data_IF_321969870855
#
_entry.id   IF_321969870855
#
_cell.length_a   1.000
_cell.length_b   1.000
_cell.length_c   1.000
_cell.angle_alpha   90.00
_cell.angle_beta   90.00
_cell.angle_gamma   90.00
#
_symmetry.space_group_name_H-M   'P 1'
#
loop_
_entity.id
_entity.type
_entity.pdbx_description
1 polymer ?
#
# COMPACT_ATOMS: atom_id res chain seq x y z
N UNK A 1 7.94 -37.47 3.44
CA UNK A 1 8.79 -37.09 2.47
C UNK A 1 8.98 -35.34 3.02
N UNK A 2 9.57 -34.31 3.24
CA UNK A 2 9.55 -32.81 3.23
C UNK A 2 9.45 -32.39 2.30
N UNK A 3 10.38 -32.64 1.15
CA UNK A 3 10.65 -32.22 0.19
C UNK A 3 9.51 -32.15 -0.87
N UNK A 4 8.71 -33.05 -0.86
CA UNK A 4 7.78 -33.00 -1.38
C UNK A 4 6.74 -32.26 -0.91
N UNK A 5 6.39 -31.61 0.26
CA UNK A 5 5.68 -30.62 0.88
C UNK A 5 5.77 -29.36 0.83
N UNK A 6 7.07 -29.23 0.46
CA UNK A 6 7.53 -28.11 -0.03
C UNK A 6 7.19 -27.51 -1.66
N UNK A 7 7.67 -28.33 -2.04
CA UNK A 7 6.85 -28.28 -3.83
C UNK A 7 5.50 -28.39 -4.18
N UNK A 8 4.91 -28.85 -2.64
CA UNK A 8 3.43 -28.71 -2.67
C UNK A 8 2.95 -27.15 -2.86
N UNK A 9 3.79 -26.78 -1.24
CA UNK A 9 3.37 -24.96 -0.70
C UNK A 9 3.77 -24.08 -2.04
N UNK A 10 4.86 -24.13 -2.92
CA UNK A 10 5.53 -23.59 -3.47
C UNK A 10 4.60 -23.46 -4.75
N UNK A 11 4.27 -25.19 -5.25
CA UNK A 11 3.40 -25.03 -6.45
C UNK A 11 2.03 -24.72 -6.45
N UNK A 12 1.37 -24.55 -4.84
CA UNK A 12 0.33 -23.52 -4.43
C UNK A 12 0.37 -22.41 -4.90
N UNK A 13 1.50 -21.63 -4.02
CA UNK A 13 1.63 -20.32 -4.47
C UNK A 13 1.69 -19.93 -6.05
N UNK A 14 2.00 -20.85 -6.40
CA UNK A 14 2.46 -20.21 -7.96
C UNK A 14 1.10 -20.66 -8.87
N UNK A 15 0.26 -21.37 -8.47
CA UNK A 15 -0.93 -21.30 -9.14
C UNK A 15 -2.17 -20.22 -8.30
N UNK A 16 -1.42 -19.85 -7.33
CA UNK A 16 -2.63 -18.91 -7.16
C UNK A 16 -2.45 -17.03 -7.70
N UNK A 17 -0.77 -17.47 -7.98
CA UNK A 17 -0.17 -15.97 -8.86
C UNK A 17 -0.51 -16.00 -9.92
N UNK A 18 -0.70 -17.33 -10.78
CA UNK A 18 -1.29 -17.38 -12.40
C UNK A 18 -2.52 -17.50 -12.25
N UNK A 19 -3.65 -17.41 -11.50
CA UNK A 19 -4.72 -17.50 -11.29
C UNK A 19 -5.04 -16.10 -10.55
N UNK A 20 -4.62 -14.79 -10.36
CA UNK A 20 -4.80 -13.45 -10.43
C UNK A 20 -5.33 -13.14 -8.92
N UNK A 21 -4.94 -14.48 -7.89
CA UNK A 21 -5.64 -14.59 -6.68
C UNK A 21 -4.37 -13.88 -5.72
N UNK A 22 -3.66 -12.62 -6.09
CA UNK A 22 -2.49 -12.31 -5.75
C UNK A 22 -2.45 -11.93 -4.25
N UNK A 23 -3.81 -11.47 -3.18
CA UNK A 23 -3.75 -11.56 -2.18
C UNK A 23 -3.42 -12.65 -1.31
N UNK A 24 -3.99 -13.68 -1.92
CA UNK A 24 -3.45 -15.44 -1.04
C UNK A 24 -2.72 -15.19 -1.77
N UNK A 25 -1.95 -15.47 -2.82
CA UNK A 25 -0.36 -15.82 -3.98
C UNK A 25 0.76 -15.45 -2.10
N UNK A 26 0.39 -14.13 -2.07
CA UNK A 26 1.21 -13.02 -1.23
C UNK A 26 1.51 -13.64 0.09
N UNK A 27 0.09 -14.13 0.67
CA UNK A 27 0.66 -14.69 1.99
C UNK A 27 0.97 -16.14 2.18
N UNK A 28 0.58 -16.53 1.00
CA UNK A 28 1.67 -18.23 1.15
C UNK A 28 3.43 -17.93 0.61
N UNK A 29 3.39 -17.00 -0.21
CA UNK A 29 5.14 -16.65 -0.46
C UNK A 29 5.24 -16.50 0.63
N UNK A 30 4.75 -15.35 1.46
CA UNK A 30 5.55 -14.69 2.87
C UNK A 30 5.74 -15.65 4.10
N UNK A 31 4.20 -16.69 3.60
CA UNK A 31 4.59 -18.11 5.13
C UNK A 31 5.82 -18.77 4.77
N UNK A 32 6.24 -19.10 3.18
CA UNK A 32 7.54 -19.48 2.84
C UNK A 32 8.65 -18.78 3.33
N UNK A 33 8.49 -17.48 3.27
CA UNK A 33 10.06 -17.13 4.17
C UNK A 33 10.20 -16.54 5.06
N UNK A 34 8.90 -16.98 6.08
CA UNK A 34 9.28 -17.08 7.12
C UNK A 34 9.48 -18.48 7.69
N UNK A 35 9.92 -19.46 7.13
CA UNK A 35 10.63 -20.51 7.62
C UNK A 35 11.63 -20.87 7.89
N UNK A 36 11.65 -19.87 9.26
CA UNK A 36 13.15 -19.81 10.31
C UNK A 36 14.71 -21.14 10.16
N UNK A 37 13.94 -22.22 10.50
CA UNK A 37 14.35 -23.28 10.72
C UNK A 37 15.53 -23.79 9.62
N UNK A 38 14.88 -23.07 7.74
CA UNK A 38 15.81 -23.74 7.09
C UNK A 38 15.64 -25.17 6.75
N UNK A 39 14.30 -25.89 7.54
CA UNK A 39 14.47 -27.56 7.35
C UNK A 39 12.77 -27.65 6.74
N UNK A 40 12.82 -28.40 5.51
CA UNK A 40 11.92 -29.16 5.97
C UNK A 40 11.87 -30.71 5.64
N UNK A 41 11.74 -30.97 6.97
CA UNK A 41 11.99 -32.48 7.64
C UNK A 41 13.64 -32.75 6.90
N UNK A 42 13.90 -33.48 5.89
CA UNK A 42 15.69 -33.34 5.81
C UNK A 42 15.93 -32.68 4.80
N UNK A 43 15.32 -31.65 4.44
CA UNK A 43 15.63 -30.77 3.00
C UNK A 43 15.83 -29.27 3.84
N UNK A 44 17.24 -28.92 3.47
CA UNK A 44 17.62 -27.35 3.49
C UNK A 44 17.32 -26.68 2.67
N UNK A 45 16.59 -25.29 2.74
CA UNK A 45 16.13 -24.18 2.28
C UNK A 45 17.10 -22.93 2.31
N UNK A 46 17.65 -22.80 0.96
CA UNK A 46 18.64 -21.75 1.25
C UNK A 46 18.14 -20.48 0.99
N UNK A 47 19.10 -19.06 2.25
CA UNK A 47 18.74 -17.99 1.96
C UNK A 47 18.20 -17.30 0.83
N UNK A 48 18.58 -17.55 -0.27
CA UNK A 48 18.88 -16.91 -1.38
C UNK A 48 17.24 -17.54 -1.97
N UNK A 49 16.55 -18.60 -1.54
CA UNK A 49 15.42 -19.38 -2.04
C UNK A 49 14.46 -18.44 -1.08
N UNK A 50 14.67 -18.21 0.31
CA UNK A 50 13.86 -16.96 1.17
C UNK A 50 13.43 -15.65 0.65
N UNK A 51 14.51 -15.42 0.49
CA UNK A 51 15.03 -14.10 -0.60
C UNK A 51 13.72 -14.25 -2.13
N UNK A 52 13.99 -14.95 -2.75
CA UNK A 52 13.17 -15.20 -3.78
C UNK A 52 11.54 -15.58 -3.28
N UNK A 53 11.26 -16.06 -1.97
CA UNK A 53 9.84 -16.25 -1.82
C UNK A 53 9.39 -14.89 -1.28
N UNK A 54 9.97 -13.84 -0.21
CA UNK A 54 10.08 -12.90 0.10
C UNK A 54 9.53 -11.47 -1.07
N UNK A 55 10.48 -11.71 -1.93
CA UNK A 55 10.22 -10.99 -3.51
C UNK A 55 8.82 -11.21 -3.92
N UNK A 56 8.72 -12.14 -3.99
CA UNK A 56 7.27 -13.15 -5.16
C UNK A 56 6.15 -12.50 -4.34
N UNK A 57 5.70 -12.54 -2.32
CA UNK A 57 5.21 -12.33 -1.75
C UNK A 57 5.34 -10.33 -1.95
N UNK A 58 6.07 -10.01 -2.28
CA UNK A 58 6.52 -8.64 -1.88
C UNK A 58 5.78 -7.71 -4.08
N UNK A 59 6.00 -8.83 -4.58
CA UNK A 59 5.59 -8.51 -6.17
C UNK A 59 3.94 -8.74 -5.85
N UNK A 60 3.62 -10.12 -5.53
CA UNK A 60 1.77 -10.24 -5.44
C UNK A 60 1.04 -9.09 -4.42
N UNK A 61 1.50 -8.96 -3.56
CA UNK A 61 0.62 -8.10 -2.52
C UNK A 61 0.84 -6.24 -3.27
N UNK A 62 1.98 -6.07 -3.90
CA UNK A 62 1.57 -4.97 -4.64
C UNK A 62 0.48 -5.09 -5.92
N UNK A 63 0.76 -6.19 -6.83
CA UNK A 63 -0.50 -6.70 -7.54
C UNK A 63 -2.05 -6.56 -7.23
N UNK A 64 -1.75 -6.91 -5.88
CA UNK A 64 -3.74 -7.16 -5.39
C UNK A 64 -4.40 -6.01 -5.04
N UNK A 65 -5.61 -5.98 -5.46
CA UNK A 65 -6.43 -5.29 -5.45
C UNK A 65 -6.17 -4.23 -3.96
N UNK A 66 -6.44 -2.96 -3.83
CA UNK A 66 -6.64 -2.05 -2.87
C UNK A 66 -7.78 -2.49 -1.80
N UNK A 67 -6.93 -2.73 -0.41
CA UNK A 67 -7.86 -3.29 0.45
C UNK A 67 -7.36 -3.48 1.90
N UNK A 68 -7.92 -3.81 2.54
CA UNK A 68 -7.88 -3.64 4.18
C UNK A 68 -6.72 -4.74 4.13
N UNK A 69 -7.21 -5.93 3.48
CA UNK A 69 -6.36 -7.01 3.70
C UNK A 69 -5.05 -6.51 3.33
N UNK A 70 -4.88 -6.55 1.77
CA UNK A 70 -3.56 -5.53 1.40
C UNK A 70 -2.82 -4.71 1.63
N UNK A 71 -3.49 -3.84 2.49
CA UNK A 71 -2.51 -3.06 4.06
C UNK A 71 -1.93 -3.56 4.58
N UNK A 72 -2.50 -4.33 5.37
CA UNK A 72 -1.98 -5.07 6.41
C UNK A 72 -0.54 -5.53 6.17
N UNK A 73 -0.86 -6.55 4.92
CA UNK A 73 -0.03 -7.15 4.08
C UNK A 73 1.63 -6.48 3.71
N UNK A 74 0.91 -5.52 2.88
CA UNK A 74 2.27 -4.12 2.51
C UNK A 74 2.86 -3.85 4.06
N UNK A 75 2.08 -3.77 5.02
CA UNK A 75 2.87 -3.20 6.72
C UNK A 75 3.31 -4.11 7.35
N UNK A 76 2.95 -5.67 6.75
CA UNK A 76 3.45 -6.49 7.24
C UNK A 76 4.97 -6.74 6.62
N UNK A 77 5.13 -7.01 5.30
CA UNK A 77 6.31 -6.39 4.20
C UNK A 77 7.34 -5.35 4.22
N UNK A 78 6.55 -4.82 4.82
CA UNK A 78 7.59 -3.41 4.45
C UNK A 78 8.42 -3.38 6.01
N UNK A 79 7.98 -3.93 7.32
CA UNK A 79 8.44 -4.26 8.63
C UNK A 79 9.22 -4.94 8.86
N UNK A 80 9.56 -5.90 7.18
CA UNK A 80 10.29 -7.14 7.47
C UNK A 80 11.74 -6.49 7.15
N UNK A 81 12.78 -6.59 8.10
CA UNK A 81 14.28 -5.71 7.58
C UNK A 81 14.65 -6.25 6.22
N UNK A 82 14.66 -7.45 5.95
CA UNK A 82 15.00 -8.54 4.71
C UNK A 82 14.02 -7.77 3.65
N UNK A 83 13.01 -7.16 3.68
CA UNK A 83 12.75 -6.51 2.33
C UNK A 83 13.70 -4.75 2.00
N UNK A 84 13.94 -4.63 2.76
CA UNK A 84 14.96 -3.16 2.56
C UNK A 84 15.92 -3.89 1.39
N UNK A 85 15.48 -5.49 1.29
CA UNK A 85 17.71 -5.80 -0.07
C UNK A 85 17.00 -5.49 -1.27
N UNK A 86 15.39 -5.46 -0.92
CA UNK A 86 14.59 -6.58 -2.15
C UNK A 86 15.05 -4.95 -2.97
N UNK A 87 15.08 -5.80 -4.92
CA UNK A 87 14.83 -4.39 -6.10
C UNK A 87 13.63 -3.58 -5.95
N UNK A 88 12.26 -4.12 -5.41
CA UNK A 88 11.42 -3.06 -5.65
C UNK A 88 10.72 -2.46 -4.30
N UNK A 89 11.76 -2.32 -2.96
CA UNK A 89 11.29 -1.93 -2.49
C UNK A 89 10.85 -0.41 -1.96
N UNK A 90 11.43 0.58 -2.40
CA UNK A 90 10.80 1.46 -2.83
C UNK A 90 9.49 1.98 -3.32
N UNK A 91 9.13 0.89 -4.04
CA UNK A 91 7.79 1.05 -4.53
C UNK A 91 6.88 0.08 -3.36
N UNK A 92 7.24 -0.99 -2.29
CA UNK A 92 6.67 -1.30 -1.42
C UNK A 92 6.34 -0.18 -0.05
N UNK A 93 7.54 0.60 -0.54
CA UNK A 93 7.46 1.57 0.79
C UNK A 93 6.63 2.46 0.41
N UNK A 94 6.32 3.02 -1.08
CA UNK A 94 5.41 4.36 -1.29
C UNK A 94 3.89 3.22 -1.32
N UNK A 95 4.07 2.25 -1.35
CA UNK A 95 2.44 1.53 -1.85
C UNK A 95 1.86 1.64 -0.07
N UNK A 96 3.01 1.32 0.98
CA UNK A 96 2.22 1.33 2.41
C UNK A 96 2.24 2.61 2.52
N UNK A 97 3.19 3.61 2.47
CA UNK A 97 2.66 5.19 2.59
C UNK A 97 1.62 5.60 2.16
N UNK A 98 1.02 4.92 1.25
CA UNK A 98 -0.06 6.05 1.05
C UNK A 98 0.59 6.94 -0.54
N UNK A 99 1.73 6.68 -0.87
CA UNK A 99 2.32 8.06 -1.90
C UNK A 99 1.91 7.38 -3.05
N UNK A 100 1.96 8.76 -3.94
CA UNK A 100 2.07 8.75 -5.41
C UNK A 100 3.40 8.03 -6.08
N UNK A 101 2.39 7.00 -7.15
CA UNK A 101 3.53 6.07 -8.23
C UNK A 101 4.13 6.93 -9.26
N UNK A 102 4.74 7.23 -9.37
CA UNK A 102 5.20 8.04 -10.78
C UNK A 102 5.45 6.71 -11.99
N UNK A 103 5.22 7.76 -12.97
CA UNK A 103 5.45 6.92 -14.32
C UNK A 103 6.50 5.82 -14.89
N UNK A 104 7.38 6.20 -14.45
CA UNK A 104 9.08 6.25 -14.22
C UNK A 104 9.27 4.59 -13.53
N UNK A 105 8.78 4.62 -12.16
CA UNK A 105 8.55 3.45 -11.06
C UNK A 105 7.85 2.55 -11.55
N UNK A 106 6.41 2.43 -12.09
CA UNK A 106 5.97 1.73 -12.34
C UNK A 106 6.16 1.35 -13.53
N UNK A 107 7.22 1.78 -14.44
CA UNK A 107 8.01 0.70 -15.78
C UNK A 107 9.21 -0.08 -15.05
N UNK A 108 9.99 0.40 -14.34
CA UNK A 108 10.74 -0.02 -13.70
C UNK A 108 10.53 -1.52 -12.73
N UNK A 109 9.15 -1.12 -12.03
CA UNK A 109 8.50 -2.54 -11.75
C UNK A 109 8.10 -3.18 -12.75
N UNK A 110 7.32 -2.60 -13.87
CA UNK A 110 6.55 -3.58 -14.43
C UNK A 110 7.92 -4.81 -15.47
N UNK A 111 8.77 -4.19 -15.34
CA UNK A 111 10.47 -4.70 -16.31
C UNK A 111 10.41 -6.23 -15.19
N UNK A 112 9.86 -6.20 -14.15
CA UNK A 112 10.68 -6.96 -12.94
C UNK A 112 9.24 -8.37 -12.68
N UNK A 113 8.40 -8.07 -13.52
CA UNK A 113 7.29 -9.15 -13.56
C UNK A 113 7.23 -9.96 -14.99
N UNK A 114 6.97 -11.23 -13.92
CA UNK A 114 6.50 -12.42 -14.97
C UNK A 114 5.43 -11.84 -16.06
N UNK A 115 5.72 -12.64 -17.20
CA UNK A 115 4.50 -12.30 -18.57
C UNK A 115 3.30 -13.18 -17.87
N UNK A 116 3.41 -13.29 -17.04
CA UNK A 116 1.55 -13.86 -16.76
C UNK A 116 0.94 -12.81 -15.47
N UNK A 117 2.29 -12.21 -14.75
CA UNK A 117 1.45 -10.84 -14.16
C UNK A 117 0.79 -9.94 -14.72
N UNK A 118 1.97 -9.41 -16.36
CA UNK A 118 1.12 -8.32 -16.84
C UNK A 118 0.67 -8.53 -17.93
N UNK A 119 -0.70 -10.00 -17.36
CA UNK A 119 -1.40 -9.85 -18.68
C UNK A 119 -2.30 -8.89 -18.22
N UNK A 120 -3.08 -9.12 -19.87
CA UNK A 120 -4.18 -7.88 -19.50
C UNK A 120 -5.28 -8.32 -19.37
N UNK A 121 -6.57 -7.04 -19.07
CA UNK A 121 -7.83 -7.35 -18.54
C UNK A 121 -9.01 -6.98 -19.45
N UNK A 122 -10.29 -7.52 -19.42
CA UNK A 122 -10.94 -6.78 -20.60
C UNK A 122 -10.98 -5.69 -21.13
N UNK A 123 -10.45 -4.78 -20.28
CA UNK A 123 -10.43 -3.13 -20.96
C UNK A 123 -9.59 -2.83 -21.30
N UNK A 124 -8.50 -3.74 -22.27
CA UNK A 124 -7.45 -3.58 -22.71
C UNK A 124 -5.76 -3.35 -21.40
N UNK A 125 -6.21 -2.57 -20.83
CA UNK A 125 -5.26 -2.75 -19.32
C UNK A 125 -4.36 -3.80 -18.72
N UNK A 126 -3.28 -3.76 -18.18
CA UNK A 126 -2.92 -4.37 -17.42
C UNK A 126 -3.23 -5.01 -15.67
N UNK A 127 -3.13 -6.18 -15.56
CA UNK A 127 -3.45 -6.25 -13.85
C UNK A 127 -2.26 -4.80 -13.02
N UNK A 128 -1.32 -4.87 -13.70
CA UNK A 128 -0.72 -3.66 -12.84
C UNK A 128 -0.96 -2.43 -12.67
N UNK A 129 -1.45 -1.77 -14.11
CA UNK A 129 -2.18 -0.71 -14.32
C UNK A 129 -3.34 -0.39 -13.69
N UNK A 130 -4.31 -1.55 -13.21
CA UNK A 130 -5.39 -1.47 -12.64
C UNK A 130 -5.14 -1.03 -11.30
N UNK A 131 -4.00 -2.25 -10.50
CA UNK A 131 -3.76 -1.63 -9.27
C UNK A 131 -3.06 -0.71 -8.99
N UNK A 132 -2.08 -0.14 -9.79
CA UNK A 132 -1.47 1.10 -9.27
C UNK A 132 -2.62 2.80 -9.84
N UNK A 133 -3.88 2.70 -10.51
CA UNK A 133 -4.59 3.28 -10.76
C UNK A 133 -5.26 3.21 -9.35
N UNK A 134 -5.84 2.72 -9.04
CA UNK A 134 -6.70 2.39 -7.65
C UNK A 134 -5.54 3.33 -6.67
N UNK A 135 -4.90 2.64 -6.14
CA UNK A 135 -3.41 2.95 -5.52
C UNK A 135 -3.40 4.54 -5.25
N UNK A 136 -2.90 5.52 -6.67
CA UNK A 136 -2.92 6.26 -6.54
C UNK A 136 -4.01 7.25 -6.55
N UNK A 137 -4.76 7.02 -6.50
CA UNK A 137 -6.07 7.45 -6.46
C UNK A 137 -6.47 7.36 -5.07
N UNK A 138 -6.38 5.89 -4.23
CA UNK A 138 -6.56 6.31 -2.79
C UNK A 138 -5.33 7.81 -1.92
N UNK A 139 -4.03 7.36 -2.50
CA UNK A 139 -3.34 8.45 -2.65
C UNK A 139 -3.25 9.65 -2.57
N UNK A 140 -4.55 10.41 -3.61
CA UNK A 140 -4.59 11.47 -3.92
C UNK A 140 -5.91 12.04 -3.37
N UNK A 141 -6.70 10.99 -2.57
CA UNK A 141 -7.52 11.31 -1.65
C UNK A 141 -6.75 11.69 -0.09
N UNK A 142 -5.52 11.14 0.51
CA UNK A 142 -4.98 11.96 0.91
C UNK A 142 -4.25 13.19 0.74
N UNK A 143 -4.29 13.53 -0.48
CA UNK A 143 -3.28 14.58 -0.84
C UNK A 143 -4.82 15.98 -0.95
N UNK A 144 -5.77 15.92 -1.36
CA UNK A 144 -6.82 16.74 -2.04
C UNK A 144 -8.10 16.91 -1.32
N UNK A 145 -8.55 17.69 -0.49
CA UNK A 145 -9.81 17.71 -0.17
C UNK A 145 -11.23 17.50 -1.48
N UNK A 146 -10.65 17.82 -2.85
CA UNK A 146 -11.53 17.89 -3.98
C UNK A 146 -10.36 18.11 -5.16
N UNK A 147 -10.63 17.19 -5.93
CA UNK A 147 -10.04 17.29 -7.56
C UNK A 147 -10.74 17.20 -8.76
N UNK A 148 -10.61 17.58 -9.80
CA UNK A 148 -11.60 18.10 -11.27
C UNK A 148 -11.18 16.32 -11.63
N UNK A 149 -12.17 16.06 -12.11
CA UNK A 149 -12.01 14.51 -13.19
C UNK A 149 -10.38 14.67 -14.28
N UNK A 150 -10.41 15.90 -14.74
CA UNK A 150 -9.21 16.00 -15.77
C UNK A 150 -8.47 15.88 -15.06
N UNK A 151 -7.90 16.81 -14.28
CA UNK A 151 -6.52 17.02 -13.97
C UNK A 151 -6.30 15.64 -12.77
N UNK A 152 -7.62 14.62 -12.27
CA UNK A 152 -7.59 13.30 -11.27
C UNK A 152 -6.49 12.54 -12.60
N UNK A 153 -7.48 12.58 -13.94
CA UNK A 153 -6.91 11.47 -14.68
C UNK A 153 -5.61 11.85 -15.53
N UNK A 154 -5.05 13.70 -15.36
CA UNK A 154 -3.78 13.96 -15.49
C UNK A 154 -3.02 13.39 -14.87
N UNK A 155 -3.21 13.13 -13.40
CA UNK A 155 -2.26 13.28 -12.29
C UNK A 155 -1.99 11.05 -11.96
N UNK A 156 -3.39 10.16 -12.71
CA UNK A 156 -3.20 8.90 -12.81
C UNK A 156 -2.73 8.05 -13.95
N UNK A 157 -2.56 9.08 -15.04
CA UNK A 157 -2.42 8.74 -16.37
C UNK A 157 -3.54 8.26 -17.22
N UNK A 158 -5.10 8.59 -17.12
CA UNK A 158 -5.55 7.95 -17.68
C UNK A 158 -6.47 9.23 -18.29
N UNK A 159 -7.59 8.71 -18.83
CA UNK A 159 -8.30 10.20 -19.30
C UNK A 159 -9.66 10.11 -18.67
N UNK A 160 -10.63 11.44 -18.34
CA UNK A 160 -11.45 11.91 -17.60
C UNK A 160 -12.25 10.95 -17.32
N UNK A 161 -13.11 10.55 -17.72
CA UNK A 161 -14.24 9.29 -17.84
C UNK A 161 -13.92 8.30 -17.46
N UNK A 162 -12.53 7.76 -17.70
CA UNK A 162 -11.73 6.52 -16.74
C UNK A 162 -11.75 6.81 -15.61
N UNK A 163 -11.23 7.97 -15.12
CA UNK A 163 -11.08 8.02 -13.52
C UNK A 163 -12.23 8.24 -13.08
N UNK A 164 -13.94 8.77 -13.22
CA UNK A 164 -14.61 9.33 -13.06
C UNK A 164 -15.39 7.89 -12.06
N UNK A 165 -15.03 6.88 -13.55
CA UNK A 165 -15.44 5.54 -13.62
C UNK A 165 -15.08 4.83 -12.48
N UNK A 166 -13.69 4.69 -12.51
CA UNK A 166 -12.72 4.27 -11.45
C UNK A 166 -13.04 4.60 -10.23
N UNK A 167 -13.38 5.88 -9.94
CA UNK A 167 -13.82 6.46 -8.76
C UNK A 167 -15.10 5.96 -7.82
N UNK A 168 -16.00 6.09 -8.79
CA UNK A 168 -17.29 5.69 -8.80
C UNK A 168 -17.21 4.02 -8.24
N UNK A 169 -16.33 2.99 -8.94
CA UNK A 169 -16.19 2.13 -8.29
C UNK A 169 -16.13 1.87 -7.16
N UNK A 170 -14.62 2.56 -6.75
CA UNK A 170 -14.23 2.33 -5.94
C UNK A 170 -15.12 2.85 -4.35
N UNK A 171 -15.84 3.96 -4.53
CA UNK A 171 -16.85 4.95 -3.62
C UNK A 171 -17.91 3.69 -3.51
N UNK A 172 -18.50 3.11 -4.41
CA UNK A 172 -19.44 1.87 -4.32
C UNK A 172 -19.42 0.62 -3.47
N UNK A 173 -17.67 0.03 -3.96
CA UNK A 173 -16.59 -0.47 -2.95
C UNK A 173 -17.06 -0.39 -1.45
N UNK A 174 -16.98 0.84 -1.23
CA UNK A 174 -16.49 1.60 0.34
C UNK A 174 -14.70 1.64 0.24
N UNK A 175 -13.97 1.03 -0.97
CA UNK A 175 -12.49 1.19 -0.52
C UNK A 175 -11.99 2.66 -0.37
N UNK A 176 -13.00 3.71 -1.34
CA UNK A 176 -12.74 5.20 -1.22
C UNK A 176 -13.77 5.99 -0.45
N UNK A 177 -13.90 7.18 0.12
CA UNK A 177 -14.42 7.76 0.48
C UNK A 177 -14.87 9.29 -0.13
N UNK A 178 -15.65 9.90 0.00
CA UNK A 178 -15.89 11.00 -0.63
C UNK A 178 -17.43 10.72 -1.28
N UNK A 179 -17.62 11.76 -2.06
CA UNK A 179 -18.97 11.81 -3.09
C UNK A 179 -18.34 12.78 -4.62
N UNK A 180 -18.81 12.55 -5.77
CA UNK A 180 -19.22 13.27 -6.88
C UNK A 180 -20.04 13.80 -7.00
N UNK A 181 -19.51 15.22 -7.55
CA UNK A 181 -20.45 15.76 -8.35
C UNK A 181 -20.18 16.41 -9.99
N UNK A 182 -21.15 15.41 -10.41
CA UNK A 182 -21.40 15.41 -12.08
C UNK A 182 -21.61 16.77 -12.97
N UNK A 183 -22.10 17.71 -12.42
CA UNK A 183 -22.42 18.73 -13.12
C UNK A 183 -20.74 19.24 -12.82
N UNK A 184 -20.20 19.64 -11.87
CA UNK A 184 -19.35 20.37 -11.58
C UNK A 184 -17.39 19.79 -11.97
N UNK A 185 -17.93 18.38 -12.83
CA UNK A 185 -16.86 17.28 -13.09
C UNK A 185 -16.03 17.27 -11.64
N UNK A 186 -15.90 17.86 -10.14
CA UNK A 186 -15.63 17.11 -9.30
C UNK A 186 -15.62 16.04 -8.71
N UNK A 187 -14.90 15.66 -7.95
CA UNK A 187 -14.24 14.32 -6.55
C UNK A 187 -14.26 15.42 -5.10
N UNK A 188 -15.09 15.04 -4.93
CA UNK A 188 -14.79 15.46 -3.24
C UNK A 188 -14.06 14.32 -2.18
N UNK A 189 -12.87 14.24 -1.30
CA UNK A 189 -12.55 13.35 -0.82
C UNK A 189 -13.03 13.35 0.52
N UNK A 190 -13.45 12.68 1.44
CA UNK A 190 -13.87 12.44 2.40
C UNK A 190 -12.75 12.24 3.69
N UNK A 191 -12.10 13.44 4.29
CA UNK A 191 -10.90 13.24 5.27
C UNK A 191 -11.30 12.14 6.41
N UNK A 192 -10.83 11.25 6.19
CA UNK A 192 -11.19 10.25 7.41
C UNK A 192 -10.29 10.49 8.35
N UNK A 193 -11.56 10.99 9.56
CA UNK A 193 -11.35 10.35 11.00
C UNK A 193 -12.63 9.23 10.57
N UNK A 194 -12.30 7.81 11.16
CA UNK A 194 -13.43 7.33 10.86
C UNK A 194 -14.60 7.42 11.82
N UNK A 195 -15.86 7.61 11.09
CA UNK A 195 -16.90 7.64 11.72
C UNK A 195 -18.13 9.09 12.71
N UNK A 196 -17.21 9.97 11.69
CA UNK A 196 -18.24 11.35 12.40
C UNK A 196 -18.69 12.29 11.43
N UNK A 197 -19.43 13.23 11.46
CA UNK A 197 -20.45 13.99 10.65
C UNK A 197 -19.06 15.30 10.69
N UNK A 198 -19.49 15.97 8.82
CA UNK A 198 -18.40 17.05 8.78
C UNK A 198 -18.57 18.43 9.56
N UNK A 199 -19.51 18.60 10.69
CA UNK A 199 -19.38 19.60 11.19
C UNK A 199 -19.01 19.00 12.62
N UNK A 200 -18.82 17.95 13.06
CA UNK A 200 -17.74 17.30 14.24
C UNK A 200 -16.64 17.61 13.82
N UNK A 201 -16.25 17.03 12.64
CA UNK A 201 -14.79 16.83 12.12
C UNK A 201 -14.41 17.89 12.09
N UNK A 202 -14.58 19.35 12.07
CA UNK A 202 -13.58 20.41 11.99
C UNK A 202 -13.40 20.54 13.33
N UNK A 203 -14.43 20.33 14.54
CA UNK A 203 -14.15 20.47 15.86
C UNK A 203 -13.47 19.68 16.42
N UNK A 204 -12.86 18.49 15.74
CA UNK A 204 -12.13 17.09 16.20
C UNK A 204 -10.73 17.16 15.97
N UNK A 205 -10.92 18.05 14.41
CA UNK A 205 -9.79 18.59 14.02
C UNK A 205 -8.80 19.85 14.59
N UNK A 206 -9.71 20.46 15.23
CA UNK A 206 -9.24 21.84 16.06
C UNK A 206 -8.64 20.98 17.67
N UNK A 207 -9.19 20.08 18.12
CA UNK A 207 -9.04 19.75 18.87
C UNK A 207 -7.61 18.61 18.89
N UNK A 208 -7.46 17.79 17.95
CA UNK A 208 -6.33 16.94 17.75
C UNK A 208 -5.42 17.96 16.90
N UNK A 209 -5.01 19.32 16.95
CA UNK A 209 -4.39 20.36 16.75
C UNK A 209 -3.82 20.82 17.69
N UNK A 210 -4.86 20.89 19.02
CA UNK A 210 -4.49 21.65 20.20
C UNK A 210 -3.66 20.53 20.47
N UNK A 211 -4.07 19.31 20.90
CA UNK A 211 -3.39 18.06 21.35
C UNK A 211 -1.85 18.02 21.11
N UNK A 212 -1.70 17.82 19.22
CA UNK A 212 -0.38 18.47 18.77
C UNK A 212 0.46 19.45 19.22
N UNK A 213 0.10 20.34 19.27
CA UNK A 213 0.84 21.95 19.76
C UNK A 213 1.26 21.51 21.54
N UNK A 214 0.35 20.90 22.14
CA UNK A 214 0.49 20.72 23.80
C UNK A 214 1.67 19.50 24.14
N UNK A 215 2.06 18.44 23.11
CA UNK A 215 2.41 17.29 23.16
C UNK A 215 3.91 18.26 22.49
N UNK A 216 3.93 18.51 21.37
CA UNK A 216 5.06 19.54 20.40
C UNK A 216 5.78 20.41 21.57
N UNK A 217 5.31 21.06 23.26
CA UNK A 217 5.46 21.78 23.48
C UNK A 217 6.35 20.98 25.04
N UNK A 218 5.72 20.09 25.28
CA UNK A 218 6.25 19.04 25.97
C UNK A 218 7.54 18.33 26.02
N UNK A 219 7.45 18.06 24.49
CA UNK A 219 8.91 17.21 23.57
C UNK A 219 9.85 18.39 23.68
N UNK A 220 9.78 19.35 23.64
CA UNK A 220 10.84 20.60 23.35
C UNK A 220 11.03 20.80 24.55
N UNK A 221 10.52 20.97 25.83
CA UNK A 221 10.54 21.12 27.28
C UNK A 221 11.28 20.33 27.58
N UNK A 222 11.19 18.95 27.35
CA UNK A 222 11.83 18.00 28.06
C UNK A 222 13.35 17.45 27.11
N UNK A 223 13.14 18.14 25.63
CA UNK A 223 14.66 17.80 25.61
C UNK A 223 15.40 19.04 25.60
N UNK A 224 14.84 20.45 26.44
CA UNK A 224 15.46 21.57 27.18
C UNK A 224 16.35 21.09 28.54
N UNK A 225 15.34 20.54 28.85
CA UNK A 225 15.55 20.09 30.62
C UNK A 225 16.57 18.95 30.07
N UNK A 226 16.77 18.19 29.34
CA UNK A 226 17.88 17.10 29.32
C UNK A 226 19.40 17.78 28.83
N UNK A 227 19.54 18.52 27.84
CA UNK A 227 20.39 19.35 27.53
C UNK A 227 20.85 20.11 28.51
N UNK A 228 19.66 20.94 29.19
CA UNK A 228 20.29 22.12 30.47
C UNK A 228 19.38 22.06 31.28
N UNK A 229 20.03 21.12 32.52
CA UNK A 229 19.67 20.90 33.48
C UNK A 229 19.61 22.25 34.56
N UNK A 230 20.09 22.79 34.56
CA UNK A 230 19.81 24.40 34.93
C UNK A 230 19.19 25.09 35.10
N UNK A 231 18.33 24.67 33.72
CA UNK A 231 16.89 26.03 33.55
C UNK A 231 15.87 25.16 33.95
N UNK A 232 15.88 23.96 34.56
CA UNK A 232 15.17 22.87 35.17
C UNK A 232 14.65 22.95 35.85
N UNK A 233 15.64 23.70 37.07
CA UNK A 233 15.31 23.22 38.58
C UNK A 233 15.35 25.46 38.76
N UNK A 234 15.32 26.15 37.77
CA UNK A 234 14.97 27.74 38.29
C UNK A 234 13.59 27.58 37.98
N UNK A 235 12.44 26.85 37.70
CA UNK A 235 11.11 27.04 37.75
C UNK A 235 10.36 25.90 38.71
#
# INVERSE_FOLDING_TARGET
>A
DGALKLQHKVCYARILDAKRKFQEAATRYYQLSQLSNRQFGAHTVSEEELTIALTMAAKCAILAPAGPQRSRLLGTLYKDERSARMPNYNILEKMYMDRLLRPDEIEAFAATLAPHQLARIEDGTTVLDRAVIEHNMLATSRLYNNISFEQLGALLGIGADKAERIASSMLVEKRLHGSIDQVDQLIHFDVKEEGQSSSADALFAFDGQIEHVCRSVETISAEIAKKHPEFALAQ
#
